data_IF_278824693642
#
_entry.id   IF_278824693642
#
_cell.length_a   1.000
_cell.length_b   1.000
_cell.length_c   1.000
_cell.angle_alpha   90.00
_cell.angle_beta   90.00
_cell.angle_gamma   90.00
#
_symmetry.space_group_name_H-M   'P 1'
#
loop_
_entity.id
_entity.type
_entity.pdbx_description
1 polymer ?
#
# COMPACT_ATOMS: atom_id res chain seq x y z
N UNK A 1 10.02 -44.97 5.56
CA UNK A 1 9.53 -44.24 6.23
C UNK A 1 8.25 -45.15 7.23
N UNK A 2 8.56 -45.29 8.23
CA UNK A 2 7.62 -45.93 9.70
C UNK A 2 8.35 -45.82 11.08
N UNK A 3 7.81 -45.51 11.59
CA UNK A 3 8.28 -45.05 13.06
C UNK A 3 9.42 -43.62 13.48
N UNK A 4 8.99 -42.56 13.98
CA UNK A 4 9.24 -41.30 14.88
C UNK A 4 8.34 -41.02 15.39
N UNK A 5 7.30 -41.11 16.01
CA UNK A 5 6.45 -40.18 16.65
C UNK A 5 6.16 -41.22 18.31
N UNK A 6 6.78 -40.91 19.47
CA UNK A 6 6.82 -41.65 20.73
C UNK A 6 7.71 -40.93 21.65
N UNK A 7 7.91 -39.12 22.05
CA UNK A 7 7.86 -38.61 23.25
C UNK A 7 7.06 -37.72 22.86
N UNK A 8 6.86 -37.01 23.87
CA UNK A 8 5.87 -35.56 24.51
C UNK A 8 6.58 -35.08 25.12
N UNK A 9 7.61 -33.98 25.17
CA UNK A 9 7.75 -32.63 26.40
C UNK A 9 6.24 -31.76 26.84
N UNK A 10 6.01 -31.67 28.10
CA UNK A 10 4.96 -31.36 28.66
C UNK A 10 5.11 -29.47 28.59
N UNK A 11 4.84 -29.28 27.81
CA UNK A 11 4.47 -28.11 26.77
C UNK A 11 2.91 -27.99 25.86
N UNK A 12 2.47 -26.95 26.86
CA UNK A 12 0.66 -26.82 26.11
C UNK A 12 1.20 -25.52 24.61
N UNK A 13 1.83 -26.32 23.84
CA UNK A 13 1.43 -25.80 22.77
C UNK A 13 0.41 -26.43 21.66
N UNK A 14 -0.34 -25.77 20.46
CA UNK A 14 -1.57 -26.12 19.63
C UNK A 14 -1.04 -27.20 18.40
N UNK A 15 0.16 -26.79 17.96
CA UNK A 15 0.82 -28.10 17.30
C UNK A 15 2.02 -27.67 16.54
N UNK A 16 3.66 -28.38 17.12
CA UNK A 16 4.67 -28.68 16.31
C UNK A 16 4.81 -29.85 15.39
N UNK A 17 5.02 -29.66 14.12
CA UNK A 17 5.55 -30.43 13.27
C UNK A 17 7.02 -30.26 12.85
N UNK A 18 7.97 -31.46 13.65
CA UNK A 18 9.44 -30.91 13.04
C UNK A 18 9.53 -32.33 12.30
N UNK A 19 10.44 -32.00 11.36
CA UNK A 19 10.66 -33.52 9.73
C UNK A 19 12.47 -33.09 9.69
N UNK A 20 12.83 -33.53 10.72
CA UNK A 20 14.28 -34.11 11.15
C UNK A 20 14.67 -34.88 10.18
N UNK A 21 15.63 -34.69 9.26
CA UNK A 21 15.90 -35.71 8.51
C UNK A 21 17.86 -36.15 8.84
N UNK A 22 17.80 -36.73 9.95
CA UNK A 22 19.28 -36.67 10.51
C UNK A 22 20.32 -35.67 11.16
N UNK A 23 20.65 -36.22 12.14
CA UNK A 23 21.63 -36.23 12.99
C UNK A 23 21.92 -34.75 13.74
N UNK A 24 21.15 -34.18 14.10
CA UNK A 24 21.30 -33.07 14.79
C UNK A 24 20.65 -32.91 16.03
N UNK A 25 20.90 -33.41 17.51
CA UNK A 25 19.98 -33.20 18.30
C UNK A 25 18.95 -32.33 18.93
N UNK A 26 17.60 -32.87 19.17
CA UNK A 26 16.43 -32.05 19.42
C UNK A 26 16.34 -30.86 20.14
N UNK A 27 17.76 -30.85 21.02
CA UNK A 27 17.54 -29.32 22.11
C UNK A 27 17.91 -28.58 21.10
N UNK A 28 18.86 -28.27 20.62
CA UNK A 28 19.85 -27.20 19.86
C UNK A 28 19.08 -26.44 18.63
N UNK A 29 17.72 -27.31 18.11
CA UNK A 29 17.02 -26.31 16.86
C UNK A 29 15.62 -26.14 17.92
N UNK A 30 14.92 -26.60 18.98
CA UNK A 30 14.68 -25.68 20.26
C UNK A 30 15.18 -24.63 20.75
N UNK A 31 16.25 -24.58 20.84
CA UNK A 31 16.74 -23.70 21.80
C UNK A 31 17.11 -22.42 20.55
N UNK A 32 17.27 -22.63 19.41
CA UNK A 32 17.77 -21.16 18.74
C UNK A 32 16.33 -20.93 18.52
N UNK A 33 15.44 -21.60 18.63
CA UNK A 33 14.14 -21.12 17.89
C UNK A 33 13.45 -20.61 19.00
N UNK A 34 13.92 -20.67 20.69
CA UNK A 34 13.55 -20.08 21.72
C UNK A 34 14.37 -18.94 21.96
N UNK A 35 15.54 -18.95 21.45
CA UNK A 35 16.51 -17.97 21.92
C UNK A 35 16.31 -16.67 20.45
N UNK A 36 15.68 -17.15 19.58
CA UNK A 36 15.87 -15.83 18.72
C UNK A 36 14.68 -15.43 18.01
N UNK A 37 13.68 -16.78 18.14
CA UNK A 37 11.84 -16.20 17.60
C UNK A 37 11.29 -15.83 18.34
N UNK A 38 11.24 -16.92 19.40
CA UNK A 38 10.24 -16.54 21.09
C UNK A 38 9.58 -15.13 21.16
N UNK A 39 10.35 -14.06 21.24
CA UNK A 39 10.85 -12.63 21.56
C UNK A 39 10.22 -11.71 20.71
N UNK A 40 10.16 -12.11 19.56
CA UNK A 40 10.11 -11.19 18.13
C UNK A 40 8.39 -12.04 17.22
N UNK A 41 8.27 -13.08 17.80
CA UNK A 41 6.68 -13.76 16.67
C UNK A 41 6.23 -14.44 18.05
N UNK A 42 5.03 -14.27 18.09
CA UNK A 42 3.69 -14.93 18.88
C UNK A 42 3.51 -15.97 18.65
N UNK A 43 4.72 -17.26 18.57
CA UNK A 43 4.57 -18.90 17.85
C UNK A 43 3.21 -19.04 18.06
N UNK A 44 2.81 -19.21 19.00
CA UNK A 44 1.24 -19.73 19.52
C UNK A 44 0.26 -19.64 18.97
N UNK A 45 0.31 -18.28 18.05
CA UNK A 45 -0.89 -18.39 16.94
C UNK A 45 -0.64 -19.49 15.41
N UNK A 46 0.35 -19.99 15.51
CA UNK A 46 1.02 -20.27 13.97
C UNK A 46 1.05 -22.24 13.73
N UNK A 47 0.57 -22.83 13.35
CA UNK A 47 1.23 -24.35 12.70
C UNK A 47 2.16 -23.98 12.43
N UNK A 48 3.49 -24.06 13.30
CA UNK A 48 4.90 -24.32 13.03
C UNK A 48 5.93 -25.50 12.22
N UNK A 49 6.50 -25.41 11.58
CA UNK A 49 7.16 -26.06 10.69
C UNK A 49 8.77 -26.06 9.81
N UNK A 50 9.28 -26.36 10.90
CA UNK A 50 10.83 -26.11 11.05
C UNK A 50 11.63 -27.60 10.24
N UNK A 51 12.25 -27.02 9.33
CA UNK A 51 12.88 -27.87 8.55
C UNK A 51 14.59 -27.63 8.71
N UNK A 52 15.17 -28.45 8.92
CA UNK A 52 16.39 -28.73 9.49
C UNK A 52 18.07 -28.95 8.91
N UNK A 53 17.72 -28.62 7.50
CA UNK A 53 18.60 -29.41 6.16
C UNK A 53 18.41 -28.78 4.64
N UNK A 54 19.14 -29.43 3.61
CA UNK A 54 19.22 -28.51 2.65
C UNK A 54 17.67 -29.27 1.92
N UNK A 55 17.16 -28.18 1.59
CA UNK A 55 15.85 -28.55 0.83
C UNK A 55 15.84 -29.30 -0.64
N UNK A 56 15.76 -30.36 -0.50
CA UNK A 56 15.55 -30.83 -1.92
C UNK A 56 13.76 -31.25 -2.45
N UNK A 57 14.33 -31.80 -3.97
CA UNK A 57 12.40 -32.00 -4.68
C UNK A 57 11.79 -32.95 -3.73
N UNK A 58 12.54 -33.91 -2.87
CA UNK A 58 11.25 -34.44 -1.41
C UNK A 58 10.66 -33.53 -0.58
N UNK A 59 11.96 -32.97 -0.16
CA UNK A 59 11.29 -31.67 1.04
C UNK A 59 9.84 -30.51 0.09
N UNK A 60 9.68 -30.60 -0.73
CA UNK A 60 8.88 -30.09 -1.73
C UNK A 60 7.96 -30.66 -1.52
N UNK A 61 7.81 -32.29 -1.73
CA UNK A 61 6.55 -33.20 -1.65
C UNK A 61 5.96 -32.95 -0.19
N UNK A 62 6.90 -33.06 0.98
CA UNK A 62 6.65 -32.61 2.17
C UNK A 62 6.42 -31.55 2.51
N UNK A 63 6.12 -30.43 1.77
CA UNK A 63 5.70 -28.64 2.02
C UNK A 63 4.24 -29.05 1.56
N UNK A 64 4.13 -29.16 -0.21
CA UNK A 64 3.09 -29.60 -0.44
C UNK A 64 2.18 -30.94 0.51
N UNK A 65 2.74 -31.38 1.46
CA UNK A 65 1.70 -32.55 1.94
C UNK A 65 1.33 -31.95 3.19
N UNK A 66 2.15 -31.26 3.82
CA UNK A 66 2.06 -30.09 5.13
C UNK A 66 1.26 -29.08 4.56
N UNK A 67 1.44 -28.51 3.77
CA UNK A 67 0.33 -27.52 3.05
C UNK A 67 -1.28 -27.78 3.03
N UNK A 68 -1.40 -28.98 2.58
CA UNK A 68 -2.92 -29.38 2.48
C UNK A 68 -3.45 -30.35 4.18
N UNK A 69 -2.85 -29.99 4.90
CA UNK A 69 -3.35 -30.79 6.23
C UNK A 69 -3.40 -28.69 6.84
N UNK A 70 -2.74 -28.06 6.56
CA UNK A 70 -3.08 -26.92 7.17
C UNK A 70 -4.32 -25.94 6.79
N UNK A 71 -4.53 -25.15 7.87
CA UNK A 71 -6.30 -24.87 8.26
C UNK A 71 -6.23 -23.10 7.20
N UNK A 72 -5.29 -22.59 8.18
CA UNK A 72 -5.53 -21.41 7.65
C UNK A 72 -4.01 -20.09 7.81
N UNK A 73 -3.18 -20.77 8.52
CA UNK A 73 -1.91 -20.09 8.60
C UNK A 73 -0.86 -20.62 9.33
N UNK A 74 0.58 -20.63 8.61
CA UNK A 74 1.56 -21.69 8.56
C UNK A 74 2.83 -20.64 8.55
N UNK A 75 3.75 -20.78 9.91
CA UNK A 75 5.11 -20.58 9.77
C UNK A 75 6.38 -21.43 9.47
N UNK A 76 6.82 -21.27 8.43
CA UNK A 76 7.88 -22.12 8.01
C UNK A 76 9.47 -21.92 8.47
N UNK A 77 10.04 -22.72 9.04
CA UNK A 77 11.60 -22.12 9.40
C UNK A 77 12.18 -22.77 8.42
N UNK A 78 13.02 -22.34 7.61
CA UNK A 78 14.61 -23.50 6.92
C UNK A 78 15.49 -23.01 7.58
N UNK A 79 16.81 -23.44 7.97
CA UNK A 79 17.82 -23.25 8.46
C UNK A 79 18.50 -23.56 7.06
N UNK A 80 19.94 -23.18 6.95
CA UNK A 80 21.23 -23.43 5.78
C UNK A 80 20.35 -23.29 4.32
N UNK A 81 19.81 -22.29 3.56
CA UNK A 81 19.52 -22.00 2.71
C UNK A 81 20.82 -22.01 1.59
N UNK A 82 21.16 -22.91 0.87
CA UNK A 82 22.63 -22.60 0.31
C UNK A 82 22.26 -22.30 -1.34
N UNK A 83 20.82 -22.15 -1.96
CA UNK A 83 20.25 -22.01 -3.17
C UNK A 83 19.02 -21.28 -2.90
N UNK A 84 19.54 -19.90 -3.76
CA UNK A 84 18.07 -18.89 -3.85
C UNK A 84 17.22 -19.67 -4.81
N UNK A 85 17.53 -20.99 -5.76
CA UNK A 85 16.58 -21.59 -6.07
C UNK A 85 15.10 -22.08 -5.62
N UNK A 86 15.11 -22.11 -4.18
CA UNK A 86 13.90 -22.50 -3.65
C UNK A 86 12.78 -21.86 -3.54
N UNK A 87 13.04 -20.70 -3.61
CA UNK A 87 12.12 -19.50 -3.59
C UNK A 87 11.46 -19.43 -4.36
N UNK A 88 11.87 -19.34 -6.12
CA UNK A 88 11.15 -19.73 -7.21
C UNK A 88 10.31 -20.94 -7.23
N UNK A 89 10.94 -21.88 -6.83
CA UNK A 89 10.29 -23.09 -6.41
C UNK A 89 9.07 -23.34 -5.76
N UNK A 90 9.37 -22.89 -4.66
CA UNK A 90 8.16 -22.55 -3.46
C UNK A 90 7.19 -21.89 -4.18
N UNK A 91 7.26 -20.88 -4.39
CA UNK A 91 6.53 -19.79 -5.26
C UNK A 91 5.59 -20.36 -6.73
N UNK A 92 6.15 -21.49 -7.34
CA UNK A 92 5.79 -21.77 -8.14
C UNK A 92 5.02 -23.06 -8.06
N UNK A 93 5.16 -23.73 -6.69
CA UNK A 93 4.27 -25.05 -6.47
C UNK A 93 3.17 -24.78 -5.61
N UNK A 94 3.35 -23.86 -4.86
CA UNK A 94 2.30 -23.77 -3.68
C UNK A 94 1.20 -22.83 -4.42
N UNK A 95 -0.02 -24.32 -4.59
CA UNK A 95 -0.95 -23.91 -4.84
C UNK A 95 -1.47 -22.22 -5.27
N UNK A 96 -2.21 -22.12 -6.21
CA UNK A 96 -2.40 -20.50 -6.22
C UNK A 96 -3.61 -19.64 -4.93
N UNK A 97 -4.08 -20.40 -4.36
CA UNK A 97 -4.57 -20.09 -2.78
C UNK A 97 -4.06 -19.76 -1.77
N UNK A 98 -2.69 -19.54 -1.93
CA UNK A 98 -1.50 -19.23 -0.68
C UNK A 98 -0.94 -18.42 -0.70
N UNK A 99 -0.60 -16.73 0.33
CA UNK A 99 0.26 -15.62 0.00
C UNK A 99 2.12 -16.55 1.07
N UNK A 100 2.83 -16.06 0.00
CA UNK A 100 4.08 -16.45 0.66
C UNK A 100 4.50 -15.14 1.43
N UNK A 101 4.74 -14.91 2.28
CA UNK A 101 6.12 -13.53 3.22
C UNK A 101 6.97 -14.03 3.56
N UNK A 102 8.22 -13.99 2.84
CA UNK A 102 9.46 -13.82 3.13
C UNK A 102 10.42 -13.02 4.24
N UNK A 103 10.58 -13.34 5.36
CA UNK A 103 11.34 -12.58 6.15
C UNK A 103 13.04 -13.30 6.22
N UNK A 104 14.26 -12.53 5.99
CA UNK A 104 15.12 -12.92 6.07
C UNK A 104 15.88 -12.40 7.85
N UNK A 105 16.22 -13.27 8.15
CA UNK A 105 17.03 -13.07 9.34
C UNK A 105 18.75 -12.72 9.35
N UNK A 106 19.25 -11.56 8.79
CA UNK A 106 20.41 -11.51 8.48
C UNK A 106 21.50 -12.20 9.37
N UNK A 107 21.50 -12.46 10.64
CA UNK A 107 22.06 -12.48 11.65
C UNK A 107 22.31 -13.99 12.06
N UNK A 108 21.30 -14.80 11.39
CA UNK A 108 21.26 -16.53 11.54
C UNK A 108 21.43 -17.37 10.69
N UNK A 109 21.13 -16.95 9.47
CA UNK A 109 21.25 -17.66 8.09
C UNK A 109 19.83 -18.66 8.18
N UNK A 110 18.68 -18.34 8.70
CA UNK A 110 17.56 -18.37 9.33
C UNK A 110 16.37 -17.64 7.93
N UNK A 111 16.11 -18.61 7.66
CA UNK A 111 15.16 -17.67 6.34
C UNK A 111 13.77 -18.42 6.85
N UNK A 112 12.74 -17.49 7.29
CA UNK A 112 11.37 -17.58 7.29
C UNK A 112 10.14 -17.22 6.58
N UNK A 113 9.33 -18.46 6.34
CA UNK A 113 8.16 -17.76 5.66
C UNK A 113 6.89 -17.95 5.87
N UNK A 114 6.14 -16.79 5.82
CA UNK A 114 4.28 -17.17 6.30
C UNK A 114 4.13 -17.75 5.07
N UNK A 115 3.33 -18.91 5.14
CA UNK A 115 2.09 -19.76 4.42
C UNK A 115 0.65 -18.78 5.03
N UNK A 116 0.21 -18.10 4.37
CA UNK A 116 -1.68 -17.87 4.87
C UNK A 116 -2.10 -18.62 3.58
N UNK A 117 -3.38 -19.56 3.90
CA UNK A 117 -4.23 -19.64 3.13
C UNK A 117 -5.19 -18.63 3.41
N UNK A 118 -5.38 -18.37 1.50
CA UNK A 118 -6.59 -17.53 1.11
C UNK A 118 -7.77 -18.21 0.77
N UNK A 119 -7.86 -18.26 2.04
CA UNK A 119 -9.35 -18.09 1.89
C UNK A 119 -10.23 -17.61 1.01
N UNK A 120 -10.98 -18.10 -0.46
CA UNK A 120 -11.74 -17.48 -1.39
C UNK A 120 -12.95 -16.95 -0.46
N UNK A 121 -12.89 -16.15 0.42
CA UNK A 121 -13.53 -15.73 0.89
C UNK A 121 -13.76 -14.17 0.55
N UNK A 122 -14.85 -13.89 -0.19
CA UNK A 122 -15.36 -13.04 -0.95
C UNK A 122 -13.92 -11.65 -1.29
N UNK A 123 -13.53 -12.01 -2.43
CA UNK A 123 -13.23 -11.12 -3.60
C UNK A 123 -13.47 -9.63 -3.34
N UNK A 124 -14.80 -9.99 -3.26
CA UNK A 124 -15.58 -8.89 -3.18
C UNK A 124 -15.86 -7.96 -2.02
N UNK A 125 -15.27 -8.34 -0.76
CA UNK A 125 -15.03 -7.15 0.60
C UNK A 125 -13.83 -6.41 0.48
N UNK A 126 -12.86 -6.97 -0.58
CA UNK A 126 -11.56 -6.12 -0.84
C UNK A 126 -11.84 -4.93 -1.41
N UNK A 127 -13.02 -4.40 -2.41
CA UNK A 127 -13.36 -3.06 -2.85
C UNK A 127 -13.82 -2.53 -1.74
N UNK A 128 -14.20 -2.80 -0.81
CA UNK A 128 -14.91 -2.00 0.52
C UNK A 128 -13.87 -1.38 1.10
N UNK A 129 -12.56 -1.59 1.23
CA UNK A 129 -11.81 -1.42 1.93
C UNK A 129 -10.92 -0.22 1.46
N UNK A 130 -10.63 0.14 0.20
CA UNK A 130 -10.29 1.25 -0.37
C UNK A 130 -11.67 2.74 -0.81
N UNK A 131 -11.23 3.81 0.00
CA UNK A 131 -11.70 4.98 -0.74
C UNK A 131 -10.81 5.73 -1.53
N UNK A 132 -11.54 6.32 -2.46
CA UNK A 132 -10.54 7.33 -3.05
C UNK A 132 -10.85 9.09 -2.53
N UNK A 133 -9.55 9.45 -2.46
CA UNK A 133 -9.55 11.12 -1.89
C UNK A 133 -8.91 11.11 -3.12
N UNK A 134 -9.64 12.81 -3.13
CA UNK A 134 -9.26 13.78 -4.73
C UNK A 134 -8.65 14.94 -3.44
N UNK A 135 -7.69 15.57 -3.88
CA UNK A 135 -7.13 16.89 -3.08
C UNK A 135 -7.45 17.91 -4.25
N UNK A 136 -8.15 18.82 -4.46
CA UNK A 136 -8.69 19.80 -5.24
C UNK A 136 -8.92 21.40 -4.49
N UNK A 137 -8.74 22.03 -5.38
CA UNK A 137 -8.87 24.05 -4.82
C UNK A 137 -10.16 24.02 -6.06
N UNK A 138 -10.91 25.25 -5.02
CA UNK A 138 -12.02 26.05 -5.11
C UNK A 138 -11.76 26.36 -6.93
N UNK A 139 -10.21 26.85 -7.19
CA UNK A 139 -9.99 27.46 -8.95
C UNK A 139 -9.74 26.12 -9.34
N UNK A 140 -9.88 24.95 -9.09
CA UNK A 140 -9.30 24.31 -10.23
C UNK A 140 -10.30 23.22 -10.70
N UNK A 141 -11.51 23.73 -10.61
CA UNK A 141 -13.10 23.07 -11.17
C UNK A 141 -12.86 22.52 -12.75
N UNK A 142 -11.92 23.01 -13.98
CA UNK A 142 -11.90 21.89 -15.13
C UNK A 142 -11.09 20.58 -14.83
N UNK A 143 -9.73 21.07 -13.91
CA UNK A 143 -9.00 19.54 -13.73
C UNK A 143 -9.57 18.94 -12.96
N UNK A 144 -10.44 19.15 -11.60
CA UNK A 144 -11.56 17.99 -11.27
C UNK A 144 -12.80 17.72 -12.09
N UNK A 145 -13.46 18.05 -12.93
CA UNK A 145 -14.31 17.84 -13.64
C UNK A 145 -13.86 16.55 -14.64
N UNK A 146 -12.56 17.17 -15.47
CA UNK A 146 -11.77 16.47 -16.49
C UNK A 146 -11.35 14.50 -15.83
N UNK A 147 -11.05 14.39 -14.63
CA UNK A 147 -10.42 13.79 -13.49
C UNK A 147 -11.94 12.72 -13.11
N UNK A 148 -12.94 13.16 -12.72
CA UNK A 148 -14.53 12.71 -12.30
C UNK A 148 -15.09 12.47 -13.68
N UNK A 149 -15.09 12.88 -14.89
CA UNK A 149 -15.41 12.30 -16.24
C UNK A 149 -14.73 11.27 -16.52
N UNK A 150 -13.40 10.94 -16.32
CA UNK A 150 -12.57 9.76 -16.27
C UNK A 150 -12.66 8.36 -15.62
N UNK A 151 -13.41 9.09 -14.27
CA UNK A 151 -13.50 7.93 -13.20
C UNK A 151 -15.46 7.42 -13.63
N UNK A 152 -15.93 8.46 -14.04
CA UNK A 152 -17.80 8.26 -14.26
C UNK A 152 -17.66 7.31 -15.58
N UNK A 153 -16.71 7.40 -16.41
CA UNK A 153 -16.91 6.06 -17.58
C UNK A 153 -16.36 5.08 -16.95
N UNK A 154 -15.99 4.76 -15.76
CA UNK A 154 -15.44 3.51 -15.69
C UNK A 154 -16.57 2.57 -14.80
N UNK A 155 -17.01 1.08 -15.46
CA UNK A 155 -17.59 0.04 -14.56
C UNK A 155 -17.72 -0.10 -13.53
N UNK A 156 -16.81 0.49 -12.98
CA UNK A 156 -16.32 -0.17 -11.53
C UNK A 156 -16.30 1.08 -10.52
N UNK A 157 -17.01 2.58 -11.40
CA UNK A 157 -17.01 3.47 -10.72
C UNK A 157 -17.72 3.71 -9.21
N UNK A 158 -19.10 2.93 -9.29
CA UNK A 158 -20.01 2.82 -8.56
C UNK A 158 -19.72 2.19 -6.92
N UNK A 159 -18.52 1.40 -7.52
CA UNK A 159 -18.26 0.01 -6.29
C UNK A 159 -17.15 0.91 -5.16
N UNK A 160 -16.82 2.18 -5.17
CA UNK A 160 -15.78 2.59 -4.58
C UNK A 160 -16.59 3.98 -4.22
N UNK A 161 -16.41 4.45 -3.22
CA UNK A 161 -16.68 5.64 -2.05
C UNK A 161 -15.69 6.77 -2.80
N UNK A 162 -16.14 8.12 -3.42
CA UNK A 162 -15.11 9.23 -3.40
C UNK A 162 -15.08 10.12 -2.97
N UNK A 163 -14.31 10.65 -2.59
CA UNK A 163 -14.15 11.93 -1.09
C UNK A 163 -13.36 13.14 -2.03
N UNK A 164 -14.31 13.68 -2.07
CA UNK A 164 -13.49 15.22 -2.57
C UNK A 164 -12.93 16.34 -1.82
N UNK A 165 -11.71 16.56 -1.60
CA UNK A 165 -11.52 17.97 -0.61
C UNK A 165 -11.60 18.97 -1.19
N UNK A 166 -11.86 20.06 -0.98
CA UNK A 166 -11.86 21.44 -1.95
C UNK A 166 -11.16 22.36 -0.98
N UNK A 167 -10.48 22.51 -1.19
CA UNK A 167 -9.80 24.00 -0.48
C UNK A 167 -10.25 25.49 -1.02
N UNK A 168 -9.91 26.28 -0.22
CA UNK A 168 -10.13 27.55 -0.76
C UNK A 168 -11.15 28.65 -0.33
N UNK A 169 -12.25 27.54 0.29
CA UNK A 169 -13.69 28.77 0.65
C UNK A 169 -13.30 28.80 2.49
N UNK A 170 -12.24 29.92 2.09
CA UNK A 170 -12.24 30.98 3.80
C UNK A 170 -13.10 31.68 4.17
N UNK A 171 -14.27 31.71 3.64
CA UNK A 171 -15.58 31.73 4.35
C UNK A 171 -16.39 31.29 5.12
N UNK A 172 -16.34 29.97 5.16
CA UNK A 172 -17.35 29.29 6.37
C UNK A 172 -15.92 29.28 7.47
N UNK A 173 -16.89 28.87 8.14
CA UNK A 173 -16.19 28.70 9.43
C UNK A 173 -16.14 27.41 9.80
N UNK A 174 -16.54 26.30 9.84
CA UNK A 174 -16.42 25.07 9.24
C UNK A 174 -16.41 24.19 8.48
N UNK A 175 -15.94 23.14 7.58
CA UNK A 175 -15.74 22.26 6.84
C UNK A 175 -17.67 22.11 6.24
N UNK A 176 -17.86 22.29 4.73
CA UNK A 176 -19.69 22.17 4.89
C UNK A 176 -19.07 20.79 3.92
N UNK A 177 -20.02 19.81 3.84
CA UNK A 177 -19.81 18.33 3.83
C UNK A 177 -21.59 18.68 2.66
N UNK A 178 -21.51 18.13 1.39
CA UNK A 178 -22.39 17.66 0.46
C UNK A 178 -22.14 16.37 -0.08
N UNK A 179 -23.44 15.40 -0.54
CA UNK A 179 -23.24 14.47 -1.46
C UNK A 179 -23.84 15.33 -3.31
N UNK A 180 -23.05 14.56 -4.15
CA UNK A 180 -23.16 14.97 -5.38
C UNK A 180 -24.53 14.37 -5.77
N UNK A 181 -25.34 15.32 -6.67
CA UNK A 181 -26.88 15.30 -6.69
C UNK A 181 -27.37 14.11 -7.56
N UNK A 182 -26.10 13.89 -8.39
CA UNK A 182 -26.54 12.51 -9.75
C UNK A 182 -25.67 11.07 -9.14
N UNK A 183 -24.48 11.24 -8.12
CA UNK A 183 -23.93 10.30 -7.64
C UNK A 183 -23.72 9.96 -6.33
N UNK A 184 -24.16 9.06 -5.51
CA UNK A 184 -23.99 8.96 -3.96
C UNK A 184 -23.06 8.86 -3.61
N UNK A 185 -22.30 8.40 -4.50
CA UNK A 185 -20.81 7.60 -4.03
C UNK A 185 -19.95 8.48 -3.79
N UNK A 186 -20.40 10.04 -3.98
CA UNK A 186 -19.21 11.09 -4.46
C UNK A 186 -20.11 12.21 -3.07
N UNK A 187 -18.74 12.34 -2.30
CA UNK A 187 -18.97 13.15 -1.37
C UNK A 187 -17.94 14.56 -1.37
N UNK A 188 -18.39 15.52 -1.64
CA UNK A 188 -17.31 16.87 -1.51
C UNK A 188 -17.86 17.37 0.19
N UNK A 189 -15.91 17.10 0.38
CA UNK A 189 -15.94 18.35 1.65
C UNK A 189 -15.08 19.56 0.86
N UNK A 190 -15.76 20.94 1.20
CA UNK A 190 -15.25 22.11 0.94
C UNK A 190 -14.45 22.53 2.48
N UNK A 191 -13.30 22.81 2.10
CA UNK A 191 -12.30 22.88 2.80
C UNK A 191 -12.48 24.41 3.56
N UNK A 192 -12.44 25.25 4.90
CA UNK A 192 -11.53 26.35 4.83
C UNK A 192 -10.41 27.07 5.19
N UNK A 193 -9.66 26.30 4.58
CA UNK A 193 -8.29 26.43 4.30
C UNK A 193 -7.93 26.11 2.98
N UNK A 194 -6.52 26.41 2.20
CA UNK A 194 -5.73 25.75 1.60
C UNK A 194 -4.31 25.44 1.85
N UNK A 195 -3.76 24.60 1.70
CA UNK A 195 -2.35 23.43 2.09
C UNK A 195 -2.04 23.00 0.74
N UNK A 196 -2.14 23.66 -0.36
CA UNK A 196 -2.11 22.94 -1.56
C UNK A 196 -2.06 21.06 -1.64
N UNK A 197 -1.17 20.30 -1.64
CA UNK A 197 -1.36 19.02 -1.57
C UNK A 197 -1.70 18.24 -0.28
N UNK A 198 -1.88 19.34 0.92
CA UNK A 198 -2.35 18.71 2.05
C UNK A 198 -3.59 18.94 2.43
N UNK A 199 -3.98 19.42 1.90
CA UNK A 199 -5.84 20.15 2.19
C UNK A 199 -6.64 18.69 2.75
N UNK A 200 -6.53 17.87 2.11
CA UNK A 200 -7.52 16.46 2.23
C UNK A 200 -7.01 15.68 3.33
N UNK A 201 -5.61 16.12 3.72
CA UNK A 201 -4.88 14.91 4.86
C UNK A 201 -5.37 15.68 6.00
N UNK A 202 -4.73 16.94 5.94
CA UNK A 202 -5.53 17.92 6.91
C UNK A 202 -6.84 17.43 7.78
N UNK A 203 -7.95 17.69 6.48
CA UNK A 203 -9.24 17.60 6.89
C UNK A 203 -9.81 16.24 7.44
N UNK A 204 -8.82 14.60 6.90
CA UNK A 204 -8.96 13.82 7.44
C UNK A 204 -8.61 13.88 8.81
N UNK A 205 -7.23 14.80 9.24
CA UNK A 205 -7.04 14.53 10.79
C UNK A 205 -8.13 15.88 11.49
N UNK A 206 -8.88 15.68 11.27
CA UNK A 206 -9.69 16.80 11.77
C UNK A 206 -11.32 16.59 11.86
N UNK A 207 -11.94 15.91 10.90
CA UNK A 207 -13.14 15.58 10.85
C UNK A 207 -13.01 14.27 11.75
N UNK A 208 -14.12 13.99 12.60
CA UNK A 208 -14.21 13.27 13.34
C UNK A 208 -14.96 11.86 12.75
N UNK A 209 -15.53 11.95 11.90
CA UNK A 209 -16.03 11.29 11.04
C UNK A 209 -15.06 9.89 10.46
N UNK A 210 -13.72 10.68 10.26
CA UNK A 210 -12.98 9.83 9.65
C UNK A 210 -11.72 9.79 10.55
N UNK A 211 -11.17 10.51 11.58
CA UNK A 211 -9.97 10.69 12.60
C UNK A 211 -10.41 9.60 13.26
N UNK A 212 -11.24 8.71 13.44
CA UNK A 212 -11.11 7.21 14.23
C UNK A 212 -11.47 5.98 13.38
N UNK A 213 -11.31 6.41 12.14
CA UNK A 213 -11.89 5.20 11.01
C UNK A 213 -10.56 4.32 11.04
N UNK A 214 -10.61 3.06 10.86
CA UNK A 214 -9.84 1.86 10.32
C UNK A 214 -9.93 2.37 8.32
N UNK A 215 -10.26 3.06 7.86
CA UNK A 215 -10.24 3.39 6.78
C UNK A 215 -8.73 3.45 5.92
N UNK A 216 -8.88 3.02 4.66
CA UNK A 216 -7.69 3.25 4.04
C UNK A 216 -8.44 3.90 2.70
N UNK A 217 -7.26 5.12 1.83
CA UNK A 217 -7.43 6.19 0.96
C UNK A 217 -6.18 5.98 -0.17
N UNK A 218 -6.73 5.88 -0.95
CA UNK A 218 -5.99 5.79 -2.65
C UNK A 218 -6.50 7.57 -2.66
N UNK A 219 -5.30 8.18 -2.04
CA UNK A 219 -5.16 9.53 -2.37
C UNK A 219 -4.87 10.16 -3.49
N UNK A 220 -5.03 10.73 -4.45
CA UNK A 220 -4.42 11.57 -5.54
C UNK A 220 -5.25 13.60 -5.67
N UNK A 221 -4.52 13.30 -6.71
CA UNK A 221 -4.87 15.41 -6.90
C UNK A 221 -6.18 15.24 -8.25
N UNK A 222 -6.75 16.20 -7.87
CA UNK A 222 -7.60 16.88 -9.21
C UNK A 222 -7.20 17.24 -10.32
N UNK A 223 -5.77 17.20 -10.50
CA UNK A 223 -5.18 17.05 -11.65
C UNK A 223 -4.71 15.65 -12.16
N UNK A 224 -5.44 14.84 -12.63
CA UNK A 224 -5.12 13.33 -13.00
C UNK A 224 -5.94 13.12 -13.64
N UNK A 225 -5.37 12.22 -14.46
CA UNK A 225 -7.06 11.08 -15.07
C UNK A 225 -6.50 9.70 -14.74
N UNK A 226 -7.63 8.86 -14.63
CA UNK A 226 -7.64 7.27 -14.87
C UNK A 226 -7.53 6.88 -16.04
N UNK A 227 -6.81 5.42 -16.00
CA UNK A 227 -6.98 4.56 -17.29
C UNK A 227 -8.00 3.74 -16.63
N UNK A 228 -7.91 2.76 -18.08
CA UNK A 228 -9.31 1.59 -17.81
C UNK A 228 -8.94 0.17 -16.98
N UNK A 229 -8.18 0.31 -16.25
CA UNK A 229 -7.59 -0.66 -15.37
C UNK A 229 -7.05 -0.05 -13.81
N UNK A 230 -7.91 1.35 -13.56
CA UNK A 230 -7.07 1.83 -12.63
C UNK A 230 -7.74 1.17 -11.19
N UNK A 231 -9.30 1.19 -11.73
CA UNK A 231 -9.86 0.88 -9.85
C UNK A 231 -9.04 -0.95 -10.00
N UNK A 232 -9.07 -1.99 -10.74
CA UNK A 232 -8.54 -3.29 -10.70
C UNK A 232 -7.38 -3.11 -9.92
N UNK A 233 -6.33 -1.95 -10.28
CA UNK A 233 -4.53 -1.56 -10.07
C UNK A 233 -4.73 -1.37 -8.61
N UNK A 234 -5.57 -0.73 -8.20
CA UNK A 234 -5.89 -0.11 -6.63
C UNK A 234 -6.80 -1.33 -5.57
N UNK A 235 -7.00 -2.40 -6.21
CA UNK A 235 -7.41 -3.25 -5.36
C UNK A 235 -6.81 -4.12 -4.67
N UNK A 236 -5.61 -4.07 -3.92
CA UNK A 236 -4.82 -4.44 -3.42
C UNK A 236 -4.71 -5.16 -2.35
N UNK A 237 -4.02 -6.11 -1.36
CA UNK A 237 -3.90 -6.55 -0.18
C UNK A 237 -3.45 -5.54 0.29
N UNK A 238 -4.32 -4.74 1.80
CA UNK A 238 -4.18 -3.92 2.65
C UNK A 238 -3.43 -4.37 4.11
N UNK A 239 -3.56 -5.74 4.02
CA UNK A 239 -3.77 -6.38 5.56
C UNK A 239 -2.25 -5.45 6.33
N UNK A 240 -1.16 -5.86 5.38
CA UNK A 240 0.62 -5.72 5.68
C UNK A 240 1.15 -4.06 5.54
N UNK A 241 0.17 -3.08 5.04
CA UNK A 241 0.34 -1.78 4.77
C UNK A 241 -0.32 -0.77 5.36
N UNK A 242 0.88 0.39 5.36
CA UNK A 242 0.36 1.53 6.67
C UNK A 242 0.00 2.63 5.19
N UNK A 243 1.10 2.67 4.39
CA UNK A 243 1.23 3.11 2.99
C UNK A 243 1.56 2.57 1.86
N UNK A 244 1.51 3.06 0.81
CA UNK A 244 1.87 2.15 -0.45
C UNK A 244 1.99 3.41 -1.36
N UNK A 245 3.13 3.76 -1.64
CA UNK A 245 3.62 5.38 -2.94
C UNK A 245 3.93 4.57 -4.26
N UNK A 246 3.51 5.66 -5.32
CA UNK A 246 3.16 4.97 -6.99
C UNK A 246 4.39 4.96 -7.57
N UNK A 247 5.52 5.55 -7.16
CA UNK A 247 6.99 5.70 -7.51
C UNK A 247 8.29 5.83 -6.94
N UNK A 248 9.29 5.09 -7.06
CA UNK A 248 9.87 4.59 -6.79
C UNK A 248 10.67 6.34 -5.99
N UNK A 249 10.68 7.15 -6.99
CA UNK A 249 11.78 8.55 -6.94
C UNK A 249 10.77 9.48 -5.83
N UNK A 250 9.98 9.82 -6.54
CA UNK A 250 8.85 11.12 -5.92
C UNK A 250 7.37 10.43 -6.80
N UNK A 251 6.54 10.74 -5.76
CA UNK A 251 4.90 9.96 -6.08
C UNK A 251 3.61 11.10 -6.10
N UNK A 252 4.51 12.47 -5.43
CA UNK A 252 3.78 13.43 -5.05
C UNK A 252 2.41 13.06 -4.37
N UNK A 253 2.96 12.95 -3.03
CA UNK A 253 1.93 12.25 -2.12
C UNK A 253 0.90 11.35 -2.97
N UNK A 254 0.66 10.84 -3.91
CA UNK A 254 -0.04 9.95 -4.82
C UNK A 254 0.39 8.43 -4.18
N UNK A 255 -0.84 7.64 -3.82
CA UNK A 255 -0.90 5.98 -3.51
C UNK A 255 -1.29 6.12 -2.06
N UNK A 256 -1.41 4.73 -1.51
CA UNK A 256 -2.35 4.39 -0.51
C UNK A 256 -1.88 5.26 0.65
N UNK A 257 -3.06 5.73 1.57
CA UNK A 257 -2.32 5.65 3.30
C UNK A 257 -3.85 4.85 3.96
N UNK A 258 -3.30 4.41 5.28
CA UNK A 258 -4.22 3.77 6.55
C UNK A 258 -4.57 5.52 7.19
N UNK A 259 -5.99 5.53 7.83
CA UNK A 259 -6.38 6.81 8.61
C UNK A 259 -5.49 6.84 9.89
N UNK A 260 -4.66 5.62 10.13
CA UNK A 260 -3.98 5.52 11.44
C UNK A 260 -2.24 5.99 10.86
N UNK A 261 -1.74 6.16 9.93
CA UNK A 261 -0.52 6.80 9.60
C UNK A 261 -0.71 8.46 8.87
N UNK A 262 -1.91 8.50 8.54
CA UNK A 262 -2.44 9.85 8.45
C UNK A 262 -2.46 11.03 9.66
N UNK A 263 -3.03 10.21 10.99
CA UNK A 263 -3.13 10.66 12.58
C UNK A 263 -2.12 10.69 12.77
N UNK A 264 -0.95 9.50 12.61
CA UNK A 264 0.77 9.74 13.01
C UNK A 264 1.21 11.11 12.68
N UNK A 265 0.71 11.53 11.46
CA UNK A 265 1.48 12.75 10.69
C UNK A 265 1.29 13.93 11.06
N UNK A 266 -0.08 13.91 12.03
CA UNK A 266 -1.40 14.98 12.02
C UNK A 266 -0.53 15.93 12.63
N UNK A 267 0.64 16.19 13.16
CA UNK A 267 1.35 17.57 13.80
C UNK A 267 1.93 18.16 12.85
N UNK A 268 2.95 17.01 12.08
CA UNK A 268 3.27 17.51 10.94
C UNK A 268 1.93 18.67 9.67
N UNK A 269 1.04 17.37 9.61
CA UNK A 269 0.18 18.29 8.59
C UNK A 269 -0.67 19.21 8.94
N UNK A 270 -0.77 19.71 10.10
CA UNK A 270 -1.18 20.76 10.87
C UNK A 270 -0.70 21.91 10.57
N UNK A 271 1.24 22.00 10.91
CA UNK A 271 2.38 22.69 10.24
C UNK A 271 2.47 23.51 8.91
N UNK A 272 1.39 22.46 8.23
CA UNK A 272 1.40 22.65 6.57
C UNK A 272 -0.03 23.21 6.14
N UNK A 273 -1.14 23.61 7.27
CA UNK A 273 -2.13 24.32 7.32
C UNK A 273 -2.09 26.05 6.63
N UNK A 274 -2.95 26.24 5.44
CA UNK A 274 -2.74 27.93 5.26
C UNK A 274 -1.01 28.05 4.54
N UNK A 275 -0.78 27.00 4.15
CA UNK A 275 0.80 27.40 3.14
C UNK A 275 0.15 28.50 2.38
N UNK A 276 1.32 28.96 2.04
CA UNK A 276 1.09 30.69 1.20
C UNK A 276 1.40 30.20 -0.29
N UNK A 277 0.21 29.77 -1.18
CA UNK A 277 0.71 29.42 -2.48
C UNK A 277 1.52 30.25 -3.50
N UNK A 278 1.91 31.35 -3.01
CA UNK A 278 3.47 31.79 -3.38
C UNK A 278 4.91 31.36 -3.80
N UNK A 279 4.27 29.99 -1.64
CA UNK A 279 5.80 29.77 -1.29
C UNK A 279 5.28 27.94 -2.05
N UNK A 280 4.91 27.60 -2.90
CA UNK A 280 4.58 26.72 -3.22
C UNK A 280 5.60 25.92 -4.01
N UNK A 281 6.68 26.34 -4.69
CA UNK A 281 7.78 26.29 -5.42
C UNK A 281 8.49 25.80 -4.43
N UNK A 282 8.91 26.77 -3.40
CA UNK A 282 9.93 26.38 -2.23
C UNK A 282 9.72 24.56 -1.71
N UNK A 283 7.83 24.30 -1.22
CA UNK A 283 7.62 23.40 -0.72
C UNK A 283 7.92 21.91 -1.49
N UNK A 284 7.67 22.28 -2.48
CA UNK A 284 8.32 21.28 -4.10
C UNK A 284 9.47 20.66 -4.29
N UNK A 285 10.53 22.22 -3.81
CA UNK A 285 11.71 22.05 -4.10
C UNK A 285 12.33 21.42 -3.00
N UNK A 286 11.79 21.53 -1.47
CA UNK A 286 12.78 21.11 -0.74
C UNK A 286 12.76 19.48 -0.56
N UNK A 287 13.53 18.66 -0.95
CA UNK A 287 13.52 16.82 -1.30
C UNK A 287 12.91 16.95 0.38
N UNK A 288 11.89 15.48 -0.06
CA UNK A 288 11.41 15.04 0.94
C UNK A 288 9.94 15.83 2.20
N UNK A 289 9.88 16.87 1.84
CA UNK A 289 8.35 17.88 1.54
C UNK A 289 6.98 17.24 1.41
N UNK A 290 7.02 17.12 0.07
CA UNK A 290 5.78 16.08 -0.95
C UNK A 290 5.65 15.09 -0.04
N UNK A 291 6.68 13.79 -0.72
CA UNK A 291 6.56 12.92 -0.31
C UNK A 291 6.91 12.48 0.99
N UNK A 292 6.85 13.11 2.30
CA UNK A 292 7.40 13.33 4.00
C UNK A 292 6.72 12.06 4.00
N UNK A 293 5.43 11.60 4.36
CA UNK A 293 5.00 10.40 5.03
C UNK A 293 5.41 9.15 4.83
N UNK A 294 5.46 9.12 3.33
CA UNK A 294 6.16 7.93 2.57
C UNK A 294 7.58 7.37 2.80
N UNK A 295 8.54 8.79 3.32
CA UNK A 295 9.69 8.85 3.77
C UNK A 295 10.21 8.42 4.88
N UNK A 296 9.33 8.48 5.94
CA UNK A 296 8.93 8.45 7.60
C UNK A 296 8.34 7.51 7.79
N UNK A 297 7.03 6.84 7.13
CA UNK A 297 6.44 5.03 7.68
C UNK A 297 7.54 4.19 7.03
N UNK A 298 8.03 3.13 7.57
CA UNK A 298 9.01 1.89 7.71
C UNK A 298 8.25 0.83 7.63
N UNK A 299 6.55 0.84 7.28
CA UNK A 299 6.18 0.10 6.78
C UNK A 299 5.66 0.35 5.09
N UNK A 300 6.01 1.63 4.45
CA UNK A 300 5.85 1.95 3.33
C UNK A 300 6.27 0.93 2.09
N UNK A 301 5.40 0.09 1.41
CA UNK A 301 5.79 -0.49 0.10
C UNK A 301 5.66 0.72 -1.44
N UNK A 302 5.98 0.36 -1.93
CA UNK A 302 6.50 0.87 -3.54
C UNK A 302 5.90 -0.17 -4.50
N UNK A 303 4.11 0.63 -5.20
CA UNK A 303 3.76 -0.35 -5.60
C UNK A 303 4.06 -0.66 -7.12
N UNK A 304 4.13 -2.17 -7.18
CA UNK A 304 4.56 -3.40 -8.24
C UNK A 304 6.12 -3.04 -8.66
N UNK A 305 6.67 -2.00 -7.63
CA UNK A 305 8.32 -1.69 -7.43
C UNK A 305 8.38 -0.99 -8.71
N UNK A 306 7.71 -0.01 -9.18
CA UNK A 306 7.71 0.82 -9.76
C UNK A 306 8.68 2.13 -10.22
N UNK A 307 9.36 2.32 -10.97
CA UNK A 307 10.54 3.77 -10.77
C UNK A 307 10.59 3.98 -12.33
N UNK A 308 10.03 3.75 -13.22
CA UNK A 308 9.91 4.26 -14.64
C UNK A 308 9.11 5.79 -14.66
N UNK A 309 9.98 6.09 -15.84
CA UNK A 309 9.33 7.76 -16.34
C UNK A 309 9.06 7.56 -17.39
N UNK A 310 7.46 7.71 -17.63
CA UNK A 310 6.39 7.63 -18.93
C UNK A 310 6.01 8.77 -19.03
N UNK A 311 5.98 9.97 -19.56
CA UNK A 311 5.86 10.98 -20.41
C UNK A 311 5.66 11.73 -21.55
N UNK A 312 4.60 12.62 -22.08
CA UNK A 312 4.43 13.09 -22.88
C UNK A 312 4.23 14.61 -22.73
N UNK A 313 4.58 15.79 -23.62
CA UNK A 313 3.85 17.04 -23.68
C UNK A 313 5.32 17.51 -23.78
N UNK A 314 5.46 18.47 -23.71
CA UNK A 314 4.32 20.00 -23.51
C UNK A 314 2.93 19.92 -23.99
N UNK A 315 2.09 20.01 -24.18
CA UNK A 315 0.39 20.35 -24.36
C UNK A 315 -0.56 21.03 -23.39
N UNK A 316 -1.41 22.14 -24.25
CA UNK A 316 -2.38 22.72 -23.72
C UNK A 316 -3.45 21.69 -23.06
N UNK A 317 -3.30 21.20 -22.32
CA UNK A 317 -4.47 19.93 -22.04
C UNK A 317 -5.41 19.82 -21.66
N UNK A 318 -5.74 21.45 -21.23
CA UNK A 318 -7.01 22.01 -20.74
C UNK A 318 -7.56 22.93 -21.58
N UNK A 319 -6.68 23.46 -22.26
CA UNK A 319 -7.56 24.85 -23.47
C UNK A 319 -7.19 25.90 -22.90
N UNK A 320 -6.34 25.95 -21.62
CA UNK A 320 -6.51 27.14 -21.20
C UNK A 320 -5.20 28.28 -20.90
N UNK A 321 -4.54 27.97 -22.02
CA UNK A 321 -2.96 28.25 -22.77
C UNK A 321 -1.91 27.80 -21.68
N UNK A 322 -2.06 26.91 -20.91
CA UNK A 322 -1.43 26.76 -19.84
C UNK A 322 -0.84 25.57 -20.46
N UNK A 323 0.51 25.09 -20.34
CA UNK A 323 1.07 24.03 -20.99
C UNK A 323 1.37 23.01 -19.90
N UNK A 324 1.34 21.74 -20.22
CA UNK A 324 1.15 20.65 -19.23
C UNK A 324 2.18 19.49 -19.70
N UNK A 325 2.57 18.84 -18.76
CA UNK A 325 3.50 17.84 -18.77
C UNK A 325 2.73 16.44 -18.31
N UNK A 326 2.45 15.19 -19.10
CA UNK A 326 1.40 14.23 -18.55
C UNK A 326 2.63 13.30 -18.70
N UNK A 327 1.85 12.32 -17.26
CA UNK A 327 3.34 11.56 -16.66
C UNK A 327 2.21 10.32 -16.41
N UNK A 328 2.62 8.83 -16.91
CA UNK A 328 2.15 8.12 -16.72
C UNK A 328 2.57 6.89 -15.93
N UNK A 329 1.53 6.58 -14.76
CA UNK A 329 2.27 5.35 -13.83
C UNK A 329 1.08 4.42 -14.63
N UNK A 330 1.94 3.46 -15.15
CA UNK A 330 1.16 2.17 -15.30
C UNK A 330 0.90 0.95 -14.28
N UNK A 331 1.22 1.12 -13.25
CA UNK A 331 0.86 0.46 -12.24
C UNK A 331 0.35 0.13 -11.60
N UNK A 332 -0.41 1.75 -11.76
CA UNK A 332 -2.30 1.93 -11.09
C UNK A 332 -2.82 2.36 -12.30
N UNK A 333 -2.76 2.46 -13.15
CA UNK A 333 -2.86 3.19 -15.00
C UNK A 333 -3.42 4.47 -14.49
N UNK A 334 -2.61 5.42 -13.86
CA UNK A 334 -2.89 6.80 -13.92
C UNK A 334 -2.23 8.26 -14.32
N UNK A 335 -2.93 8.91 -15.34
CA UNK A 335 -2.17 9.82 -15.83
C UNK A 335 -2.13 11.31 -14.97
N UNK A 336 -1.24 11.70 -14.17
CA UNK A 336 -0.75 13.22 -13.47
C UNK A 336 -0.84 14.00 -14.95
N UNK A 337 -1.31 15.36 -15.27
CA UNK A 337 -1.52 16.16 -15.63
C UNK A 337 -0.65 17.55 -14.74
N UNK A 338 1.08 18.00 -15.14
CA UNK A 338 1.73 18.58 -13.98
C UNK A 338 1.78 19.79 -15.38
N UNK A 339 1.97 20.82 -14.37
CA UNK A 339 2.53 22.27 -14.62
C UNK A 339 4.30 22.33 -15.15
N UNK A 340 4.37 22.78 -16.55
CA UNK A 340 6.17 22.41 -16.68
C UNK A 340 6.93 23.13 -16.23
N UNK A 341 7.02 23.05 -14.81
CA UNK A 341 7.84 23.98 -13.61
C UNK A 341 9.14 24.00 -13.87
N UNK A 342 9.71 22.38 -14.49
CA UNK A 342 11.00 22.11 -14.29
C UNK A 342 11.95 22.74 -15.29
N UNK A 343 11.33 23.32 -16.52
CA UNK A 343 11.66 23.60 -17.54
C UNK A 343 12.24 25.25 -18.11
N UNK A 344 12.28 25.37 -16.78
CA UNK A 344 12.88 26.61 -17.36
C UNK A 344 11.80 27.96 -17.89
N UNK A 345 11.09 27.72 -17.68
CA UNK A 345 10.05 29.32 -18.70
C UNK A 345 8.34 28.81 -18.30
N UNK A 346 7.45 30.36 -18.39
CA UNK A 346 6.38 29.87 -18.27
C UNK A 346 5.82 30.15 -19.86
N UNK A 347 5.61 28.23 -20.05
CA UNK A 347 4.96 28.14 -21.44
C UNK A 347 3.64 28.49 -21.41
N UNK A 348 3.69 29.89 -22.21
CA UNK A 348 2.05 30.06 -22.63
C UNK A 348 1.78 29.87 -23.88
N UNK A 349 1.13 29.77 -24.50
CA UNK A 349 0.95 30.11 -26.39
C UNK A 349 1.42 31.05 -26.49
N UNK A 350 1.35 31.91 -25.70
CA UNK A 350 1.95 33.51 -26.53
C UNK A 350 3.59 33.73 -26.63
N UNK A 351 4.18 32.69 -26.09
CA UNK A 351 5.80 32.72 -26.01
C UNK A 351 6.25 31.85 -27.45
#
# INVERSE_FOLDING_TARGET
MKSIFNSKPNFKFNRFHFLLNNSHSDENIFQIVNDHLLDKIQLEKYDVVVFSNDINSKSLDVINHFTSYMKDDALFIIENIKNINIFNILKENIKHSYRVNTYELKESKLFTFRIKKTIQEDLSKSYEKIKIVINSHNKSTIALNHLLESMKNHPDFLKFEHIIFVGGYYENKEYSIKNDNDYKNIKYIYCNHNSIDFTSFIALTEIDEYRNSDNYYFYMHDTCRIGTNFYKKINIDISLITTAKIHGRYSMNIGIYSQKIINHFKEFLLTKKNTDESKCMQFKTIDYNEDYMFHNDPNNILLENYSGWLYKGPFDYYNTGTMRLIEYYPNVDLYKIKANWGLGGEWTLKN
#
